data_IF_920437512138
#
_entry.id   IF_920437512138
#
_cell.length_a   1.000
_cell.length_b   1.000
_cell.length_c   1.000
_cell.angle_alpha   90.00
_cell.angle_beta   90.00
_cell.angle_gamma   90.00
#
_symmetry.space_group_name_H-M   'P 1'
#
loop_
_entity.id
_entity.type
_entity.pdbx_description
1 polymer ?
#
# COMPACT_ATOMS: atom_id res chain seq x y z
N UNK A 1 -17.97 12.92 -20.25
CA UNK A 1 -18.84 12.57 -19.74
C UNK A 1 -18.74 12.89 -18.09
N UNK A 2 -18.30 14.02 -17.64
CA UNK A 2 -18.13 14.33 -16.22
C UNK A 2 -19.34 14.68 -15.49
N UNK A 3 -20.27 13.01 -15.26
CA UNK A 3 -20.91 12.50 -14.45
C UNK A 3 -20.47 13.08 -13.37
N UNK A 4 -20.89 13.54 -11.94
CA UNK A 4 -19.79 14.19 -11.15
C UNK A 4 -19.47 13.63 -9.89
N UNK A 5 -18.36 14.09 -9.79
CA UNK A 5 -17.71 13.54 -8.50
C UNK A 5 -18.48 13.69 -6.87
N UNK A 6 -19.46 14.68 -7.18
CA UNK A 6 -20.25 14.93 -6.04
C UNK A 6 -21.37 13.61 -5.66
N UNK A 7 -22.18 13.06 -6.98
CA UNK A 7 -23.08 12.55 -7.02
C UNK A 7 -22.56 10.93 -6.28
N UNK A 8 -21.30 10.75 -7.14
CA UNK A 8 -20.42 8.97 -6.81
C UNK A 8 -20.49 9.29 -4.73
N UNK A 9 -19.58 10.61 -4.69
CA UNK A 9 -19.52 10.88 -3.35
C UNK A 9 -20.77 10.40 -2.04
N UNK A 10 -21.66 10.74 -2.90
CA UNK A 10 -22.95 10.45 -2.10
C UNK A 10 -23.49 9.04 -1.83
N UNK A 11 -22.41 8.21 -2.92
CA UNK A 11 -23.41 6.67 -3.14
C UNK A 11 -22.01 6.02 -2.59
N UNK A 12 -20.91 6.30 -1.58
CA UNK A 12 -19.80 5.83 -1.14
C UNK A 12 -20.61 5.07 0.19
N UNK A 13 -21.71 5.82 0.77
CA UNK A 13 -22.28 4.80 1.99
C UNK A 13 -23.06 3.91 1.82
N UNK A 14 -23.92 3.41 0.23
CA UNK A 14 -24.26 2.12 0.10
C UNK A 14 -24.07 1.20 0.35
N UNK A 15 -22.25 0.56 0.22
CA UNK A 15 -22.02 -0.45 0.41
C UNK A 15 -22.15 -1.24 1.69
N UNK A 16 -22.29 -0.19 3.12
CA UNK A 16 -22.64 -0.51 4.18
C UNK A 16 -24.07 -1.48 4.12
N UNK A 17 -25.07 -1.00 2.95
CA UNK A 17 -26.51 -1.37 3.31
C UNK A 17 -26.39 -2.04 2.18
N UNK A 18 -25.37 -3.17 1.62
CA UNK A 18 -25.70 -3.67 0.21
C UNK A 18 -25.70 -4.97 0.53
N UNK A 19 -26.63 -6.28 0.71
CA UNK A 19 -25.98 -7.45 0.65
C UNK A 19 -25.25 -8.12 0.21
N UNK A 20 -24.63 -9.01 1.00
CA UNK A 20 -22.94 -9.53 0.88
C UNK A 20 -22.88 -9.52 -0.95
N UNK A 21 -23.55 -10.75 -1.14
CA UNK A 21 -23.61 -11.04 -2.64
C UNK A 21 -23.44 -10.16 -4.29
N UNK A 22 -24.57 -9.03 -3.78
CA UNK A 22 -24.38 -7.58 -4.25
C UNK A 22 -23.05 -7.11 -3.90
N UNK A 23 -22.35 -6.71 -3.46
CA UNK A 23 -21.47 -5.91 -3.02
C UNK A 23 -20.00 -6.39 -3.84
N UNK A 24 -20.03 -8.12 -3.46
CA UNK A 24 -19.09 -8.88 -4.09
C UNK A 24 -18.83 -9.14 -5.67
N UNK A 25 -20.42 -8.96 -6.02
CA UNK A 25 -20.58 -8.62 -7.72
C UNK A 25 -19.93 -7.23 -8.14
N UNK A 26 -20.25 -6.24 -7.52
CA UNK A 26 -19.78 -4.93 -7.82
C UNK A 26 -18.28 -5.16 -7.64
N UNK A 27 -17.87 -4.93 -6.83
CA UNK A 27 -16.17 -5.19 -6.37
C UNK A 27 -15.69 -5.97 -7.36
N UNK A 28 -16.46 -7.01 -7.66
CA UNK A 28 -16.19 -7.82 -9.27
C UNK A 28 -15.74 -7.37 -10.33
N UNK A 29 -16.61 -6.04 -10.93
CA UNK A 29 -17.02 -5.42 -12.31
C UNK A 29 -15.91 -4.49 -11.52
N UNK A 30 -15.68 -3.66 -10.91
CA UNK A 30 -14.76 -2.37 -11.04
C UNK A 30 -13.77 -3.15 -11.97
N UNK A 31 -13.44 -2.25 -12.77
CA UNK A 31 -12.62 -2.35 -13.92
C UNK A 31 -10.90 -2.35 -13.22
N UNK A 32 -10.24 -2.35 -13.67
CA UNK A 32 -8.89 -2.16 -13.46
C UNK A 32 -8.72 -0.78 -13.73
N UNK A 33 -7.76 -0.15 -12.56
CA UNK A 33 -7.35 0.93 -12.73
C UNK A 33 -6.51 1.14 -13.13
N UNK A 34 -6.46 2.20 -14.58
CA UNK A 34 -4.76 2.26 -15.35
C UNK A 34 -4.56 2.68 -15.17
N UNK A 35 -4.07 3.42 -13.47
CA UNK A 35 -2.97 4.50 -13.59
C UNK A 35 -2.49 3.94 -11.85
N UNK A 36 -3.07 2.28 -11.90
CA UNK A 36 -2.84 1.40 -10.30
C UNK A 36 -3.41 2.37 -9.35
N UNK A 37 -3.83 1.18 -8.48
CA UNK A 37 -4.52 1.85 -6.82
C UNK A 37 -3.30 1.89 -6.08
N UNK A 38 -2.79 3.31 -5.89
CA UNK A 38 -1.87 3.21 -5.22
C UNK A 38 -2.52 3.75 -3.51
N UNK A 39 -2.19 2.91 -2.32
CA UNK A 39 -2.37 3.16 -1.34
C UNK A 39 -1.08 3.20 -0.13
N UNK A 40 -1.38 4.57 0.23
CA UNK A 40 -0.38 5.70 1.05
C UNK A 40 -0.90 5.66 2.10
N UNK A 41 -0.09 5.57 3.27
CA UNK A 41 -0.53 5.34 4.67
C UNK A 41 0.79 6.10 5.67
N UNK A 42 0.46 7.01 6.51
CA UNK A 42 1.32 7.11 7.42
C UNK A 42 0.90 7.48 9.22
N UNK A 43 1.55 6.58 9.85
CA UNK A 43 1.07 6.23 11.46
C UNK A 43 1.89 7.07 12.26
N UNK A 44 2.38 8.35 11.60
CA UNK A 44 2.92 9.02 12.62
C UNK A 44 4.12 8.80 13.79
N UNK A 45 4.00 9.45 14.50
CA UNK A 45 5.23 9.01 15.43
C UNK A 45 5.01 7.90 16.25
N UNK A 46 5.23 6.20 16.59
CA UNK A 46 4.73 5.08 17.02
C UNK A 46 5.93 4.83 18.28
N UNK A 47 4.92 4.45 19.00
CA UNK A 47 5.25 4.50 20.66
C UNK A 47 6.62 3.62 20.53
N UNK A 48 7.73 3.93 21.51
CA UNK A 48 9.14 3.07 21.08
C UNK A 48 9.15 1.66 21.61
N UNK A 49 7.92 1.58 22.71
CA UNK A 49 7.43 -0.34 23.09
C UNK A 49 7.23 -0.90 21.86
N UNK A 50 6.77 -0.87 20.91
CA UNK A 50 7.03 -1.40 19.47
C UNK A 50 8.23 -1.95 19.20
N UNK A 51 9.11 -1.38 19.60
CA UNK A 51 10.48 -2.05 19.25
C UNK A 51 11.17 -2.24 20.31
N UNK A 52 9.92 -3.21 21.18
CA UNK A 52 10.75 -3.56 22.66
C UNK A 52 10.40 -5.11 22.66
N UNK A 53 10.59 -5.79 22.15
CA UNK A 53 9.98 -7.40 22.10
C UNK A 53 10.13 -7.85 23.30
N UNK A 54 11.43 -7.99 23.82
CA UNK A 54 11.94 -8.40 24.65
C UNK A 54 12.17 -7.28 26.02
N UNK A 55 12.47 -6.58 25.89
CA UNK A 55 12.04 -4.68 26.62
C UNK A 55 13.62 -4.46 26.23
N UNK A 56 14.22 -4.60 25.22
CA UNK A 56 15.54 -4.04 25.04
C UNK A 56 15.61 -3.51 23.63
N UNK A 57 16.08 -2.18 23.18
CA UNK A 57 15.81 -1.54 21.87
C UNK A 57 15.65 -2.76 20.89
N UNK A 58 15.04 -2.60 19.54
CA UNK A 58 15.61 -3.26 18.36
C UNK A 58 16.68 -2.48 17.71
N UNK A 59 17.62 -3.21 17.56
CA UNK A 59 18.86 -2.69 16.23
C UNK A 59 18.23 -1.98 14.75
N UNK A 60 17.03 -2.77 14.32
CA UNK A 60 16.41 -2.76 13.07
C UNK A 60 14.75 -2.97 13.79
N UNK A 61 13.74 -1.76 13.10
CA UNK A 61 12.46 -2.29 13.69
C UNK A 61 11.62 -1.09 12.25
N UNK A 62 10.61 -2.05 11.46
CA UNK A 62 9.52 -1.65 10.54
C UNK A 62 8.75 -2.17 10.76
N UNK A 63 7.01 -1.33 10.10
CA UNK A 63 5.68 -1.89 9.29
C UNK A 63 5.65 -2.56 7.95
N UNK A 64 5.00 -3.21 7.93
CA UNK A 64 4.47 -3.33 6.52
C UNK A 64 2.89 -3.71 6.66
N UNK A 65 2.66 -3.42 5.65
CA UNK A 65 1.22 -3.74 4.78
C UNK A 65 1.07 -5.21 4.42
N UNK A 66 0.16 -6.06 5.02
CA UNK A 66 -0.20 -7.58 4.71
C UNK A 66 -1.90 -7.16 3.90
N UNK A 67 -1.87 -7.86 2.74
CA UNK A 67 -3.19 -7.75 2.13
C UNK A 67 -3.69 -9.57 2.44
N UNK A 68 -5.08 -9.68 3.06
CA UNK A 68 -5.56 -10.78 3.39
C UNK A 68 -5.77 -11.49 1.60
N UNK A 69 -5.51 -12.78 2.03
CA UNK A 69 -5.95 -13.70 0.62
C UNK A 69 -5.95 -12.73 -0.76
N UNK A 70 -4.79 -12.50 -0.96
CA UNK A 70 -4.32 -11.61 -1.90
C UNK A 70 -3.64 -12.66 -2.96
N UNK A 71 -4.31 -12.84 -4.01
CA UNK A 71 -3.86 -13.69 -5.10
C UNK A 71 -3.28 -12.69 -6.42
N UNK A 72 -2.39 -13.36 -7.18
CA UNK A 72 -2.36 -12.67 -8.26
C UNK A 72 -3.12 -12.42 -9.28
N UNK A 73 -4.21 -13.77 -9.72
CA UNK A 73 -5.12 -13.24 -10.46
C UNK A 73 -6.16 -12.48 -9.62
N UNK A 74 -6.22 -11.37 -8.63
CA UNK A 74 -6.97 -10.97 -8.11
C UNK A 74 -5.78 -9.40 -8.70
N UNK A 75 -4.78 -9.57 -8.30
CA UNK A 75 -3.90 -8.43 -8.78
C UNK A 75 -3.80 -7.67 -10.42
N UNK A 76 -3.60 -8.66 -11.22
CA UNK A 76 -3.72 -9.15 -12.19
C UNK A 76 -5.34 -8.28 -12.94
N UNK A 77 -6.46 -8.72 -12.23
CA UNK A 77 -8.08 -8.44 -12.71
C UNK A 77 -7.86 -6.69 -12.39
N UNK A 78 -7.41 -6.19 -11.20
CA UNK A 78 -7.46 -4.84 -10.54
C UNK A 78 -6.25 -3.68 -11.06
N UNK A 79 -5.60 -4.14 -11.97
CA UNK A 79 -4.10 -3.57 -12.12
C UNK A 79 -3.44 -3.55 -11.64
N UNK A 80 -3.03 -4.33 -10.86
CA UNK A 80 -2.28 -3.87 -10.23
C UNK A 80 -2.23 -3.61 -8.53
N UNK A 81 -1.28 -3.12 -7.77
CA UNK A 81 -1.27 -2.63 -6.71
C UNK A 81 0.16 -2.22 -6.41
N UNK A 82 0.09 -0.58 -5.72
CA UNK A 82 1.56 0.12 -5.00
C UNK A 82 0.76 -0.03 -3.76
N UNK A 83 1.73 -0.05 -2.72
CA UNK A 83 1.31 -0.17 -1.06
C UNK A 83 2.71 0.85 -0.62
N UNK A 84 2.68 1.99 0.11
CA UNK A 84 3.24 2.77 0.52
C UNK A 84 3.05 2.97 2.33
N UNK A 85 3.40 2.22 2.93
CA UNK A 85 3.57 2.43 4.74
C UNK A 85 4.78 2.98 5.03
N UNK A 86 4.83 4.20 5.93
CA UNK A 86 5.50 4.77 6.61
C UNK A 86 5.55 5.33 7.89
N UNK A 87 6.15 5.72 8.90
CA UNK A 87 5.86 6.23 10.08
C UNK A 87 7.13 6.47 11.09
N UNK A 88 7.34 7.03 11.96
CA UNK A 88 8.63 7.12 12.57
C UNK A 88 8.70 6.46 14.36
N UNK A 89 9.58 5.19 14.15
CA UNK A 89 10.56 3.95 14.66
C UNK A 89 11.38 4.86 15.27
N UNK A 90 11.62 4.61 16.58
CA UNK A 90 13.21 4.73 17.03
C UNK A 90 13.71 6.00 16.61
N UNK A 91 12.99 7.23 16.20
CA UNK A 91 13.57 8.64 15.70
C UNK A 91 13.64 8.14 14.25
N UNK A 92 13.55 7.50 13.46
CA UNK A 92 14.07 7.01 12.23
C UNK A 92 12.56 6.72 11.25
N UNK A 93 12.35 7.91 10.00
CA UNK A 93 11.46 7.33 9.31
C UNK A 93 11.69 6.26 8.62
N UNK A 94 10.64 5.13 8.55
CA UNK A 94 10.49 3.40 8.33
C UNK A 94 9.69 4.21 6.90
N UNK A 95 9.88 3.41 5.75
CA UNK A 95 9.12 3.47 4.39
C UNK A 95 9.33 2.11 4.09
N UNK A 96 8.28 0.81 3.55
CA UNK A 96 7.80 -0.43 3.52
C UNK A 96 7.05 -0.16 1.76
N UNK A 97 7.57 -0.26 0.44
CA UNK A 97 7.48 -0.38 -0.08
C UNK A 97 6.61 -2.09 -0.57
N UNK A 98 5.42 -1.85 -0.81
CA UNK A 98 4.62 -3.36 -1.47
C UNK A 98 3.95 -2.88 -3.05
N UNK A 99 4.87 -3.58 -3.93
CA UNK A 99 4.46 -3.66 -5.09
C UNK A 99 4.14 -4.86 -6.37
N UNK A 100 2.91 -4.64 -7.03
CA UNK A 100 2.68 -5.63 -7.55
C UNK A 100 2.22 -5.09 -9.32
N UNK A 101 2.82 -4.91 -10.32
CA UNK A 101 2.48 -4.12 -11.47
C UNK A 101 2.49 -5.51 -12.50
N UNK A 102 0.91 -5.63 -13.04
CA UNK A 102 1.50 -6.79 -14.50
C UNK A 102 2.00 -6.77 -15.61
N UNK A 103 2.37 -7.57 -15.86
CA UNK A 103 3.63 -7.64 -17.18
C UNK A 103 4.95 -7.26 -16.90
N UNK A 104 5.12 -6.25 -15.73
CA UNK A 104 5.86 -6.20 -15.04
C UNK A 104 7.29 -6.99 -14.33
N UNK A 105 8.28 -6.77 -14.50
CA UNK A 105 9.24 -7.42 -13.51
C UNK A 105 9.12 -7.05 -11.94
N UNK A 106 8.59 -8.20 -11.57
CA UNK A 106 7.54 -8.23 -9.86
C UNK A 106 8.86 -8.74 -8.87
N UNK A 107 10.02 -8.81 -8.76
CA UNK A 107 11.21 -9.44 -8.24
C UNK A 107 11.53 -7.94 -6.93
N UNK A 108 11.55 -8.61 -5.66
CA UNK A 108 12.24 -7.90 -5.07
C UNK A 108 13.77 -6.82 -5.26
N UNK A 109 14.26 -7.21 -6.03
CA UNK A 109 15.38 -6.75 -6.85
C UNK A 109 15.23 -5.64 -7.42
N UNK A 110 14.63 -5.69 -8.97
CA UNK A 110 13.94 -4.48 -8.87
C UNK A 110 13.02 -3.19 -8.31
N UNK A 111 12.68 -3.86 -7.22
CA UNK A 111 11.75 -3.00 -6.44
C UNK A 111 12.46 -2.33 -5.74
N UNK A 112 13.62 -3.04 -5.48
CA UNK A 112 15.05 -2.00 -4.80
C UNK A 112 15.86 -1.20 -5.49
N UNK A 113 16.05 -1.61 -6.84
CA UNK A 113 16.32 -0.83 -7.23
C UNK A 113 15.38 0.69 -7.54
N UNK A 114 14.45 0.56 -8.05
CA UNK A 114 13.59 1.37 -7.76
C UNK A 114 13.35 2.21 -7.21
N UNK A 115 13.28 2.10 -5.72
CA UNK A 115 13.81 2.76 -4.60
C UNK A 115 14.48 3.23 -4.39
N UNK A 116 15.57 2.53 -4.84
CA UNK A 116 16.79 3.54 -4.93
C UNK A 116 17.01 4.47 -5.72
N UNK A 117 16.46 4.56 -6.67
CA UNK A 117 16.73 6.06 -7.72
C UNK A 117 15.65 6.66 -7.30
N UNK A 118 14.30 6.21 -6.76
CA UNK A 118 13.72 7.35 -5.60
C UNK A 118 13.91 7.54 -5.19
N UNK A 119 14.79 7.29 -3.76
CA UNK A 119 15.18 8.05 -2.80
C UNK A 119 16.47 9.43 -3.99
N UNK A 120 16.96 8.52 -4.43
CA UNK A 120 17.93 9.26 -5.26
C UNK A 120 17.34 10.77 -5.59
N UNK A 121 16.43 10.47 -6.30
CA UNK A 121 15.65 11.59 -7.05
C UNK A 121 15.04 13.10 -5.95
N UNK A 122 14.97 12.24 -4.95
CA UNK A 122 15.28 13.42 -3.70
C UNK A 122 15.78 13.68 -2.88
N UNK A 123 17.08 13.43 -2.73
CA UNK A 123 18.68 13.61 -2.45
C UNK A 123 18.23 13.02 -0.57
N UNK A 124 17.82 11.80 -0.63
CA UNK A 124 17.72 11.12 0.20
C UNK A 124 18.35 9.90 0.47
N UNK A 125 18.92 9.93 1.58
CA UNK A 125 19.92 8.74 2.14
C UNK A 125 19.09 7.62 3.16
N UNK A 126 18.79 6.63 2.35
CA UNK A 126 18.07 5.49 3.28
C UNK A 126 19.07 4.01 3.06
N UNK A 127 18.85 3.00 3.87
CA UNK A 127 19.03 1.65 4.04
C UNK A 127 17.94 1.16 3.65
N UNK A 128 18.10 0.17 2.71
CA UNK A 128 17.09 -0.53 2.06
C UNK A 128 17.48 -2.45 2.26
N UNK A 129 16.41 -2.95 3.12
CA UNK A 129 16.13 -4.08 3.45
C UNK A 129 16.14 -4.93 2.12
#
# INVERSE_FOLDING_TARGET
MKETSEQAKQLLWLPSFMPKRMLKQMVARVPADPDQSVFCSYLGDLNALISQADGTMAEFANARTTGQRESRRLLDRTGGRLVILSGRLNGKIFISVGAYQPGAENTTVALRELAERTLADFDLVGEIH
#
